data_IF_035007737397
#
_entry.id   IF_035007737397
#
_cell.length_a   1.000
_cell.length_b   1.000
_cell.length_c   1.000
_cell.angle_alpha   90.00
_cell.angle_beta   90.00
_cell.angle_gamma   90.00
#
_symmetry.space_group_name_H-M   'P 1'
#
loop_
_entity.id
_entity.type
_entity.pdbx_description
1 polymer ?
#
# COMPACT_ATOMS: atom_id res chain seq x y z
N UNK A 1 17.22 -14.35 14.46
CA UNK A 1 15.93 -15.35 14.36
C UNK A 1 17.03 -16.86 14.93
N UNK A 2 16.64 -17.42 15.65
CA UNK A 2 17.19 -18.74 15.41
C UNK A 2 16.92 -19.84 14.43
N UNK A 3 17.98 -20.73 13.81
CA UNK A 3 17.60 -21.92 13.15
C UNK A 3 18.48 -23.58 13.98
N UNK A 4 17.80 -24.41 14.34
CA UNK A 4 17.98 -25.56 14.98
C UNK A 4 17.79 -26.87 14.41
N UNK A 5 19.19 -27.15 14.19
CA UNK A 5 19.79 -28.23 13.56
C UNK A 5 20.19 -29.76 14.24
N UNK A 6 19.29 -30.00 14.47
CA UNK A 6 19.48 -31.09 15.66
C UNK A 6 19.64 -30.76 17.17
N UNK A 7 20.79 -31.21 17.73
CA UNK A 7 21.04 -30.49 19.02
C UNK A 7 22.27 -29.20 18.91
N UNK A 8 22.12 -28.74 17.48
CA UNK A 8 22.64 -27.43 17.58
C UNK A 8 21.90 -26.67 17.02
N UNK A 9 22.19 -24.83 17.91
CA UNK A 9 21.63 -23.69 17.70
C UNK A 9 22.03 -23.16 16.73
N UNK A 10 21.82 -22.58 15.65
CA UNK A 10 22.53 -21.45 15.06
C UNK A 10 21.39 -20.29 15.30
N UNK A 11 22.01 -19.44 16.30
CA UNK A 11 21.65 -17.88 16.67
C UNK A 11 22.11 -16.81 15.74
N UNK A 12 21.61 -15.59 16.03
CA UNK A 12 21.70 -14.55 15.31
C UNK A 12 21.70 -14.52 13.77
N UNK A 13 20.74 -15.52 13.11
CA UNK A 13 20.32 -15.16 11.94
C UNK A 13 19.26 -14.56 11.58
N UNK A 14 20.24 -13.50 10.48
CA UNK A 14 19.40 -12.75 9.65
C UNK A 14 18.39 -13.39 8.89
N UNK A 15 17.06 -13.00 9.16
CA UNK A 15 15.94 -13.33 8.88
C UNK A 15 14.88 -12.42 8.08
N UNK A 16 14.53 -12.10 7.20
CA UNK A 16 13.58 -11.12 6.86
C UNK A 16 12.21 -11.52 5.99
N UNK A 17 10.94 -11.55 6.25
CA UNK A 17 9.77 -11.02 4.88
C UNK A 17 9.84 -10.07 4.50
N UNK A 18 9.72 -10.34 3.27
CA UNK A 18 9.59 -9.29 2.05
C UNK A 18 8.86 -9.85 0.60
N UNK A 19 7.90 -10.96 1.50
CA UNK A 19 6.92 -11.64 0.26
C UNK A 19 6.34 -10.71 -1.15
N UNK A 20 5.91 -9.52 -0.01
CA UNK A 20 5.13 -8.40 -1.21
C UNK A 20 6.46 -7.96 -2.43
N UNK A 21 7.33 -8.27 -2.56
CA UNK A 21 8.19 -7.10 -3.26
C UNK A 21 8.99 -8.91 -3.98
N UNK A 22 8.56 -10.03 -4.05
CA UNK A 22 9.00 -11.04 -4.66
C UNK A 22 8.32 -12.00 -5.84
N UNK A 23 9.09 -12.32 -6.53
CA UNK A 23 8.01 -12.91 -8.12
C UNK A 23 7.11 -14.03 -7.55
N UNK A 24 5.85 -13.31 -7.85
CA UNK A 24 4.57 -13.79 -7.57
C UNK A 24 4.40 -15.54 -8.11
N UNK A 25 4.90 -16.27 -8.82
CA UNK A 25 4.63 -17.87 -9.81
C UNK A 25 5.07 -18.41 -8.23
N UNK A 26 5.63 -18.25 -6.95
CA UNK A 26 6.37 -19.41 -5.94
C UNK A 26 5.17 -19.03 -4.77
N UNK A 27 4.19 -18.32 -4.31
CA UNK A 27 3.94 -17.63 -3.41
C UNK A 27 3.26 -18.39 -2.88
N UNK A 28 2.65 -19.74 -3.07
CA UNK A 28 2.54 -20.80 -2.09
C UNK A 28 3.13 -21.91 -2.07
N UNK A 29 4.91 -21.41 -2.38
CA UNK A 29 5.63 -22.31 -1.88
C UNK A 29 6.15 -22.08 -0.57
N UNK A 30 6.25 -23.31 0.38
CA UNK A 30 7.15 -23.38 1.60
C UNK A 30 8.33 -22.06 1.69
N UNK A 31 8.51 -21.36 2.49
CA UNK A 31 9.22 -20.65 2.48
C UNK A 31 9.52 -19.62 1.81
N UNK A 32 8.91 -19.14 1.22
CA UNK A 32 8.47 -18.53 -0.11
C UNK A 32 8.33 -16.38 0.86
N UNK A 33 9.09 -15.50 0.22
CA UNK A 33 8.76 -13.91 0.87
C UNK A 33 9.68 -14.16 2.03
N UNK A 34 10.81 -15.16 2.40
CA UNK A 34 11.55 -15.16 3.48
C UNK A 34 12.63 -14.82 2.48
N UNK A 35 13.94 -13.98 3.02
CA UNK A 35 15.06 -13.80 2.96
C UNK A 35 16.02 -14.37 4.43
N UNK A 36 16.57 -15.06 3.70
CA UNK A 36 17.57 -15.77 5.23
C UNK A 36 18.92 -15.69 5.02
N UNK A 37 19.88 -15.42 5.50
CA UNK A 37 21.44 -15.21 5.65
C UNK A 37 22.12 -16.22 4.85
N UNK A 38 22.82 -16.59 3.72
CA UNK A 38 23.35 -17.78 3.27
C UNK A 38 24.35 -18.16 4.09
N UNK A 39 25.08 -18.00 4.67
CA UNK A 39 25.88 -18.01 5.95
C UNK A 39 25.22 -19.33 6.33
N UNK A 40 24.68 -18.68 6.87
CA UNK A 40 23.33 -19.90 7.88
C UNK A 40 22.83 -21.15 7.27
N UNK A 41 22.74 -20.89 5.43
CA UNK A 41 21.86 -21.93 4.77
C UNK A 41 23.05 -23.01 4.52
N UNK A 42 24.63 -22.69 4.40
CA UNK A 42 25.84 -23.30 3.92
C UNK A 42 25.76 -23.97 5.43
N UNK A 43 25.65 -23.97 6.43
CA UNK A 43 26.30 -24.16 7.58
C UNK A 43 25.36 -25.60 7.95
N UNK A 44 24.01 -25.41 7.59
CA UNK A 44 22.97 -26.15 7.84
C UNK A 44 22.88 -27.29 6.35
N UNK A 45 23.61 -27.03 5.22
CA UNK A 45 24.11 -27.99 4.50
C UNK A 45 25.14 -28.47 4.98
N UNK A 46 26.28 -28.08 5.58
CA UNK A 46 27.45 -28.90 5.80
C UNK A 46 27.41 -29.63 7.14
N UNK A 47 26.24 -29.46 8.07
CA UNK A 47 25.77 -30.33 9.10
C UNK A 47 24.68 -32.06 8.35
N UNK A 48 24.30 -31.51 7.36
CA UNK A 48 23.48 -32.39 6.31
C UNK A 48 24.47 -33.69 5.54
N UNK A 49 25.61 -33.56 5.23
CA UNK A 49 26.67 -33.52 4.23
C UNK A 49 27.52 -34.16 5.24
N UNK A 50 27.55 -34.11 6.68
CA UNK A 50 28.24 -34.48 7.58
C UNK A 50 27.47 -35.55 8.63
N UNK A 51 26.50 -35.66 7.72
CA UNK A 51 25.50 -36.79 8.50
C UNK A 51 24.86 -36.52 9.85
N UNK A 52 25.26 -35.47 10.08
CA UNK A 52 24.77 -34.85 12.07
C UNK A 52 23.14 -34.63 12.16
N UNK A 53 22.63 -34.08 10.56
CA UNK A 53 21.11 -33.75 10.43
C UNK A 53 20.23 -34.18 8.95
N UNK A 54 19.42 -35.16 9.39
CA UNK A 54 18.76 -35.44 8.32
C UNK A 54 18.52 -33.92 7.69
N UNK A 55 17.91 -34.78 5.83
CA UNK A 55 17.93 -33.14 4.88
C UNK A 55 16.36 -32.72 5.85
N UNK A 56 15.55 -33.50 6.16
CA UNK A 56 14.34 -33.53 6.05
C UNK A 56 14.10 -32.79 7.10
N UNK A 57 14.62 -32.65 8.41
CA UNK A 57 14.95 -32.19 9.56
C UNK A 57 15.21 -30.40 9.25
N UNK A 58 16.41 -29.85 7.98
CA UNK A 58 17.10 -29.03 7.83
C UNK A 58 15.75 -28.45 7.11
N UNK A 59 15.27 -29.06 6.55
CA UNK A 59 14.03 -28.57 5.37
C UNK A 59 12.85 -27.77 5.94
N UNK A 60 12.54 -28.55 7.57
CA UNK A 60 11.44 -27.95 7.58
C UNK A 60 11.66 -27.10 8.92
N UNK A 61 12.83 -26.93 9.30
CA UNK A 61 13.47 -25.46 10.41
C UNK A 61 13.57 -24.56 9.57
N UNK A 62 13.76 -24.58 8.26
CA UNK A 62 13.91 -23.49 7.25
C UNK A 62 12.60 -23.28 7.14
N UNK A 63 11.39 -23.81 6.39
CA UNK A 63 9.99 -23.53 6.86
C UNK A 63 9.54 -22.66 8.00
N UNK A 64 9.77 -23.44 8.80
CA UNK A 64 9.11 -22.73 9.91
C UNK A 64 10.04 -21.96 10.44
N UNK A 65 11.51 -21.33 10.31
CA UNK A 65 12.10 -20.09 10.26
C UNK A 65 11.39 -19.11 9.51
N UNK A 66 11.07 -19.44 8.29
CA UNK A 66 10.22 -18.66 7.36
C UNK A 66 8.70 -18.00 7.60
N UNK A 67 7.96 -19.15 8.43
CA UNK A 67 6.51 -18.92 8.49
C UNK A 67 7.00 -18.00 10.20
N UNK A 68 7.93 -18.55 10.79
CA UNK A 68 8.20 -17.09 12.34
C UNK A 68 8.64 -15.59 11.77
N UNK A 69 9.35 -15.74 10.53
CA UNK A 69 9.83 -14.57 10.29
C UNK A 69 8.21 -13.51 9.38
N UNK A 70 7.52 -14.54 8.66
CA UNK A 70 5.95 -13.94 8.18
C UNK A 70 5.24 -13.39 9.41
N UNK A 71 5.20 -14.22 9.97
CA UNK A 71 4.35 -13.72 11.56
C UNK A 71 4.91 -12.68 12.14
N UNK A 72 6.39 -12.92 12.23
CA UNK A 72 6.59 -11.49 12.94
C UNK A 72 6.44 -10.12 12.24
N UNK A 73 6.38 -10.21 10.81
CA UNK A 73 6.19 -9.36 9.81
C UNK A 73 4.39 -8.68 10.03
N UNK A 74 3.57 -9.32 9.86
CA UNK A 74 2.33 -9.68 10.20
C UNK A 74 1.84 -8.99 11.39
N UNK A 75 2.62 -9.05 12.84
CA UNK A 75 2.60 -8.30 13.90
C UNK A 75 3.45 -6.84 13.91
N UNK A 76 4.31 -6.75 12.82
CA UNK A 76 4.81 -5.34 12.78
C UNK A 76 4.31 -4.17 12.29
N UNK A 77 2.92 -4.68 11.76
CA UNK A 77 1.86 -3.81 10.93
C UNK A 77 1.36 -3.18 11.62
N UNK A 78 1.20 -2.01 11.07
CA UNK A 78 0.60 -0.80 11.55
C UNK A 78 -1.11 -0.99 11.92
N UNK A 79 -1.77 -1.00 13.12
CA UNK A 79 -2.81 -1.29 13.54
C UNK A 79 -4.05 -0.84 12.28
N UNK A 80 -3.90 -0.73 11.52
CA UNK A 80 -4.78 -0.25 10.19
C UNK A 80 -4.76 -1.82 9.69
N UNK A 81 -3.39 -1.93 9.08
CA UNK A 81 -3.13 -2.87 8.11
C UNK A 81 -3.08 -3.88 9.07
N UNK A 82 -2.54 -4.23 10.54
CA UNK A 82 -2.74 -5.68 10.78
C UNK A 82 -4.32 -6.23 11.16
N UNK A 83 -5.63 -5.38 11.27
CA UNK A 83 -7.02 -6.04 11.10
C UNK A 83 -7.22 -6.27 9.79
N UNK A 84 -6.09 -6.44 8.67
CA UNK A 84 -6.82 -7.20 7.51
C UNK A 84 -5.80 -8.03 6.88
N UNK A 85 -4.16 -7.81 7.33
CA UNK A 85 -3.10 -8.71 6.91
C UNK A 85 -3.34 -9.66 7.99
N UNK A 86 -3.64 -10.70 6.74
CA UNK A 86 -3.20 -12.45 6.73
C UNK A 86 -2.29 -12.83 6.03
N UNK A 87 -1.45 -14.44 6.60
CA UNK A 87 -1.20 -15.00 5.29
C UNK A 87 -1.72 -14.83 4.43
N UNK A 88 -2.93 -15.02 4.24
CA UNK A 88 -3.58 -15.12 2.45
C UNK A 88 -3.20 -13.94 1.89
N UNK A 89 -3.37 -12.99 2.37
CA UNK A 89 -3.54 -11.42 1.93
C UNK A 89 -2.19 -11.10 1.64
N UNK A 90 -0.89 -11.46 2.10
CA UNK A 90 0.31 -10.89 1.92
C UNK A 90 0.53 -11.55 0.81
N UNK A 91 -0.10 -13.15 0.49
CA UNK A 91 0.18 -13.77 -1.15
C UNK A 91 -0.63 -13.57 -1.78
N UNK A 92 -1.47 -12.62 -1.69
CA UNK A 92 -2.45 -11.90 -2.53
C UNK A 92 -1.77 -10.94 -3.78
N UNK A 93 -2.06 -11.54 -4.56
CA UNK A 93 -1.03 -10.62 -5.55
C UNK A 93 -2.20 -9.65 -6.49
N UNK A 94 -3.31 -9.04 -5.98
CA UNK A 94 -4.59 -9.03 -7.13
C UNK A 94 -5.18 -9.77 -7.36
N UNK A 95 -4.99 -11.00 -7.38
CA UNK A 95 -6.38 -12.03 -8.34
C UNK A 95 -6.67 -13.12 -7.17
N UNK A 96 -7.19 -12.71 -6.05
CA UNK A 96 -7.96 -13.19 -5.13
C UNK A 96 -9.44 -12.91 -5.20
N UNK A 97 -9.97 -13.50 -5.14
CA UNK A 97 -11.79 -13.21 -5.61
C UNK A 97 -12.21 -12.51 -4.78
N UNK A 98 -11.44 -11.75 -3.74
CA UNK A 98 -12.12 -10.11 -3.17
C UNK A 98 -11.62 -9.53 -4.22
N UNK A 99 -10.21 -9.81 -4.21
CA UNK A 99 -9.31 -8.83 -5.56
C UNK A 99 -10.43 -8.69 -7.25
N UNK A 100 -11.05 -9.71 -7.27
CA UNK A 100 -11.71 -10.03 -8.53
C UNK A 100 -13.30 -8.95 -8.56
N UNK A 101 -13.75 -9.29 -7.25
CA UNK A 101 -14.97 -8.91 -6.83
C UNK A 101 -14.91 -7.37 -6.79
N UNK A 102 -13.87 -6.88 -6.61
CA UNK A 102 -13.71 -5.44 -5.70
C UNK A 102 -13.08 -4.78 -7.25
N UNK A 103 -12.81 -5.31 -8.44
CA UNK A 103 -12.16 -4.30 -9.47
C UNK A 103 -13.04 -3.43 -10.17
N UNK A 104 -14.64 -3.39 -10.33
CA UNK A 104 -14.98 -2.58 -10.67
C UNK A 104 -14.99 -1.21 -9.91
N UNK A 105 -15.13 -1.07 -8.82
CA UNK A 105 -14.95 -0.14 -7.56
C UNK A 105 -13.67 0.52 -7.81
N UNK A 106 -12.38 -0.68 -7.80
CA UNK A 106 -10.86 0.35 -7.97
C UNK A 106 -11.29 0.92 -9.27
N UNK A 107 -11.67 0.24 -10.49
CA UNK A 107 -11.14 0.79 -11.59
C UNK A 107 -11.94 2.44 -11.72
N UNK A 108 -13.56 2.56 -11.07
CA UNK A 108 -13.88 3.79 -10.67
C UNK A 108 -12.98 4.40 -10.05
N UNK A 109 -12.24 4.20 -8.82
CA UNK A 109 -11.28 5.08 -7.98
C UNK A 109 -10.34 5.33 -8.71
N UNK A 110 -9.54 4.52 -9.58
CA UNK A 110 -8.11 4.98 -10.00
C UNK A 110 -8.67 5.78 -11.57
N UNK A 111 -9.69 5.63 -12.08
CA UNK A 111 -9.74 6.56 -12.63
C UNK A 111 -10.16 8.15 -11.83
N UNK A 112 -11.00 8.38 -11.25
CA UNK A 112 -11.07 9.45 -10.50
C UNK A 112 -9.64 9.84 -10.20
N UNK A 113 -8.89 9.36 -9.75
CA UNK A 113 -7.65 9.61 -8.96
C UNK A 113 -6.61 9.43 -10.11
N UNK A 114 -7.03 9.37 -11.31
CA UNK A 114 -5.95 9.76 -12.82
C UNK A 114 -6.60 11.30 -13.32
N UNK A 115 -8.27 10.86 -12.92
CA UNK A 115 -8.43 12.76 -13.12
C UNK A 115 -8.30 13.94 -13.30
N UNK A 116 -8.37 13.45 -11.54
CA UNK A 116 -7.56 14.87 -10.47
C UNK A 116 -5.75 14.84 -10.74
N UNK A 117 -5.43 13.73 -11.31
CA UNK A 117 -4.02 14.25 -11.14
C UNK A 117 -3.58 14.83 -12.65
N UNK A 118 -4.61 14.74 -13.68
CA UNK A 118 -4.37 15.26 -14.89
C UNK A 118 -4.99 16.34 -15.12
N UNK A 119 -6.22 17.27 -14.11
CA UNK A 119 -5.98 18.32 -13.75
C UNK A 119 -5.23 18.69 -13.40
N UNK A 120 -3.87 18.42 -12.58
CA UNK A 120 -2.40 18.87 -11.86
C UNK A 120 -1.60 19.70 -12.94
N UNK A 121 -2.20 18.97 -14.54
CA UNK A 121 -0.92 19.53 -15.51
C UNK A 121 -1.37 20.89 -16.18
N UNK A 122 -2.56 21.11 -15.39
CA UNK A 122 -3.59 22.44 -15.46
C UNK A 122 -3.67 23.32 -14.54
N UNK A 123 -2.53 23.47 -13.47
CA UNK A 123 -3.25 24.58 -12.71
C UNK A 123 -3.42 25.85 -13.04
N UNK A 124 -3.29 26.99 -14.33
CA UNK A 124 -4.00 27.82 -14.68
C UNK A 124 -5.02 27.72 -14.75
N UNK A 125 -6.01 26.66 -14.83
CA UNK A 125 -7.47 26.41 -15.26
C UNK A 125 -8.14 26.47 -13.91
N UNK A 126 -7.68 25.94 -12.70
CA UNK A 126 -7.84 25.05 -11.61
C UNK A 126 -7.40 26.35 -10.48
N UNK A 127 -8.05 27.60 -9.89
CA UNK A 127 -7.17 28.19 -8.73
C UNK A 127 -7.41 27.50 -7.64
N UNK A 128 -8.52 26.95 -7.26
CA UNK A 128 -8.68 25.96 -5.99
C UNK A 128 -8.44 24.65 -5.92
N UNK A 129 -8.35 23.93 -4.83
CA UNK A 129 -8.26 22.44 -4.75
C UNK A 129 -8.89 22.78 -3.18
N UNK A 130 -9.80 21.35 -3.59
CA UNK A 130 -11.29 20.83 -2.49
C UNK A 130 -10.75 19.78 -2.17
N UNK A 131 -10.59 19.42 -0.92
CA UNK A 131 -10.56 17.59 -0.42
C UNK A 131 -12.46 17.52 0.25
N UNK A 132 -12.22 16.34 0.86
CA UNK A 132 -13.34 16.53 1.66
C UNK A 132 -14.21 17.22 2.42
N UNK A 133 -13.03 18.35 2.87
CA UNK A 133 -13.77 19.15 3.96
C UNK A 133 -13.02 20.48 4.03
N UNK A 134 -12.02 20.46 2.93
CA UNK A 134 -11.83 21.77 3.27
C UNK A 134 -10.94 22.66 1.29
N UNK A 135 -10.89 23.87 1.78
CA UNK A 135 -10.85 24.59 0.52
C UNK A 135 -9.17 25.27 0.72
N UNK A 136 -8.50 24.80 -0.79
CA UNK A 136 -6.84 25.53 -0.37
C UNK A 136 -6.97 26.45 -1.98
N UNK A 137 -6.08 27.41 -2.23
CA UNK A 137 -5.38 27.93 -3.93
C UNK A 137 -4.83 26.04 -4.48
N UNK A 138 -4.74 26.00 -4.93
CA UNK A 138 -3.47 25.09 -6.40
C UNK A 138 -2.62 25.46 -5.72
N UNK A 139 -2.01 26.52 -5.71
CA UNK A 139 -0.64 26.51 -5.39
C UNK A 139 0.10 26.32 -3.62
N UNK A 140 -1.27 25.79 -2.87
CA UNK A 140 -0.85 25.48 -1.68
C UNK A 140 -0.23 24.51 -1.32
N UNK A 141 0.83 24.74 -0.79
CA UNK A 141 1.71 23.74 -0.29
C UNK A 141 1.04 21.91 0.18
N UNK A 142 -0.44 22.18 0.97
CA UNK A 142 -0.42 20.93 1.83
C UNK A 142 -1.50 20.56 0.61
N UNK A 143 -2.04 21.32 -0.45
CA UNK A 143 -2.68 20.83 -1.52
C UNK A 143 -1.87 20.10 -2.46
N UNK A 144 -0.96 20.19 -2.60
CA UNK A 144 0.61 19.85 -3.51
C UNK A 144 0.90 18.52 -2.96
N UNK A 145 1.26 18.38 -1.73
CA UNK A 145 1.20 17.08 -1.33
C UNK A 145 0.49 16.21 -1.14
N UNK A 146 -0.97 16.38 -1.43
CA UNK A 146 -2.44 15.37 -1.75
C UNK A 146 -2.51 15.36 -3.20
N UNK A 147 -1.84 16.02 -3.74
CA UNK A 147 -1.87 16.40 -5.73
C UNK A 147 -1.56 14.89 -6.24
N UNK A 148 -0.53 13.68 -6.05
CA UNK A 148 -0.05 12.94 -6.01
C UNK A 148 0.39 12.64 -7.18
N UNK A 149 1.25 13.86 -7.64
CA UNK A 149 2.37 13.77 -8.43
C UNK A 149 3.61 13.23 -8.30
N UNK A 150 3.41 11.67 -8.54
CA UNK A 150 4.58 10.57 -8.18
C UNK A 150 4.95 10.32 -10.05
N UNK A 151 5.57 10.43 -10.31
CA UNK A 151 5.57 9.09 -11.44
C UNK A 151 5.72 8.15 -11.60
N UNK A 152 6.11 7.26 -10.60
CA UNK A 152 5.67 6.28 -9.85
C UNK A 152 4.46 6.00 -10.27
N UNK A 153 3.23 6.18 -10.06
CA UNK A 153 2.23 5.74 -10.19
C UNK A 153 1.39 5.66 -11.76
N UNK A 154 1.89 6.22 -12.41
CA UNK A 154 1.50 5.69 -13.73
C UNK A 154 0.90 4.08 -14.42
N UNK A 155 -0.01 5.01 -14.92
CA UNK A 155 -1.10 3.32 -15.24
C UNK A 155 -0.20 1.83 -16.29
N UNK A 156 0.16 1.07 -15.74
CA UNK A 156 0.70 0.19 -16.53
C UNK A 156 -0.41 -1.11 -17.46
N UNK A 157 -1.58 -0.05 -17.92
CA UNK A 157 -2.72 -0.81 -18.71
C UNK A 157 -3.20 -2.55 -17.71
N UNK A 158 -3.54 -2.29 -16.27
CA UNK A 158 -3.54 -3.56 -16.50
C UNK A 158 -2.50 -4.65 -15.77
N UNK A 159 -1.12 -3.89 -15.80
CA UNK A 159 -0.13 -5.08 -15.69
C UNK A 159 0.28 -4.89 -14.02
N UNK A 160 1.32 -5.66 -13.56
CA UNK A 160 1.72 -5.61 -12.35
C UNK A 160 1.75 -4.68 -11.27
N UNK A 161 1.55 -3.85 -11.66
CA UNK A 161 1.63 -2.37 -10.94
C UNK A 161 -0.05 -2.10 -10.66
N UNK A 162 -0.86 -2.49 -11.76
CA UNK A 162 -2.43 -2.39 -11.58
C UNK A 162 -2.71 -3.45 -10.63
N UNK A 163 -2.16 -4.83 -10.53
CA UNK A 163 -3.01 -5.88 -9.33
C UNK A 163 -1.95 -5.16 -8.15
N UNK A 164 -0.86 -4.84 -8.05
CA UNK A 164 -0.21 -4.59 -6.90
C UNK A 164 -1.17 -3.14 -6.12
N UNK A 165 -1.72 -2.36 -6.90
CA UNK A 165 -2.61 -1.31 -6.46
C UNK A 165 -3.82 -1.51 -6.15
N UNK A 166 -4.43 -3.33 -7.05
CA UNK A 166 -5.99 -3.47 -6.31
C UNK A 166 -5.84 -4.03 -5.06
N UNK A 167 -4.41 -4.70 -5.00
CA UNK A 167 -4.19 -5.29 -3.63
C UNK A 167 -3.98 -4.57 -2.83
N UNK A 168 -3.45 -3.52 -2.54
CA UNK A 168 -3.57 -2.47 -1.86
C UNK A 168 -4.92 -1.94 -1.38
N UNK A 169 -5.62 -1.81 -2.28
CA UNK A 169 -6.90 -1.16 -2.05
C UNK A 169 -7.71 -2.02 -1.33
N UNK A 170 -7.91 -3.41 -1.87
CA UNK A 170 -8.81 -4.76 -0.77
C UNK A 170 -7.98 -4.71 0.49
N UNK A 171 -7.23 -5.10 0.72
CA UNK A 171 -6.10 -5.23 2.03
C UNK A 171 -5.46 -4.44 2.66
N UNK A 172 -5.77 -3.34 2.07
CA UNK A 172 -5.23 -2.02 3.27
C UNK A 172 -3.66 -2.35 3.11
N UNK A 173 -2.84 -2.43 2.59
CA UNK A 173 -1.65 -2.83 2.43
C UNK A 173 -1.01 -1.52 2.09
N UNK A 174 0.02 -0.82 2.48
CA UNK A 174 0.60 0.35 2.54
C UNK A 174 0.85 0.67 0.96
N UNK A 175 0.03 2.17 1.09
CA UNK A 175 -0.50 2.69 -0.12
C UNK A 175 -1.75 3.78 0.43
N UNK A 176 -1.40 4.97 0.76
CA UNK A 176 -2.41 5.98 0.73
C UNK A 176 -3.18 6.05 -0.50
N UNK A 177 -4.15 5.09 -0.87
CA UNK A 177 -5.54 5.02 -2.16
C UNK A 177 -6.27 6.41 -1.79
N UNK A 178 -6.15 7.12 -0.51
CA UNK A 178 -6.40 8.64 -0.77
C UNK A 178 -6.64 9.16 -1.87
N UNK A 179 -8.19 9.89 -2.11
CA UNK A 179 -8.03 10.13 -3.81
C UNK A 179 -7.34 12.03 -3.58
N UNK A 180 -6.41 12.38 -4.22
CA UNK A 180 -5.67 14.07 -4.60
C UNK A 180 -7.09 14.87 -4.51
N UNK A 181 -6.23 15.98 -3.53
CA UNK A 181 -7.52 17.02 -3.86
C UNK A 181 -8.01 17.05 -5.37
N UNK A 182 -9.39 17.69 -5.70
CA UNK A 182 -10.10 17.72 -6.51
C UNK A 182 -9.79 19.34 -6.53
N UNK A 183 -8.82 19.56 -8.06
CA UNK A 183 -8.33 20.95 -8.47
C UNK A 183 -9.97 21.27 -9.23
N UNK A 184 -10.35 22.67 -8.80
CA UNK A 184 -11.54 23.05 -9.45
C UNK A 184 -11.49 24.19 -10.04
N UNK A 185 -12.57 24.66 -10.75
CA UNK A 185 -12.56 26.01 -11.41
C UNK A 185 -13.41 26.97 -10.53
N UNK A 186 -13.44 28.14 -10.53
CA UNK A 186 -14.73 28.71 -9.84
C UNK A 186 -15.94 28.77 -9.50
N UNK A 187 -16.69 27.75 -11.01
CA UNK A 187 -17.76 27.62 -11.27
C UNK A 187 -18.26 25.87 -10.46
N UNK A 188 -17.31 25.08 -10.77
CA UNK A 188 -16.89 24.05 -9.74
C UNK A 188 -16.90 24.43 -8.28
N UNK A 189 -16.01 24.85 -8.06
CA UNK A 189 -15.83 25.74 -6.46
C UNK A 189 -17.35 26.10 -5.75
N UNK A 190 -18.04 27.15 -7.14
CA UNK A 190 -19.41 27.30 -6.05
C UNK A 190 -20.80 26.45 -6.30
N UNK A 191 -20.55 25.15 -6.94
CA UNK A 191 -21.50 23.96 -7.18
C UNK A 191 -21.29 23.24 -5.74
N UNK A 192 -19.80 23.00 -5.59
CA UNK A 192 -19.37 22.34 -4.62
C UNK A 192 -19.21 22.58 -3.10
N UNK A 193 -19.38 24.42 -3.18
CA UNK A 193 -19.95 24.79 -1.85
C UNK A 193 -21.26 24.43 -1.38
N UNK A 194 -22.48 24.65 -2.79
CA UNK A 194 -23.40 25.12 -2.71
C UNK A 194 -23.88 23.53 -1.53
N UNK A 195 -23.66 22.16 -2.63
CA UNK A 195 -23.78 20.94 -2.30
C UNK A 195 -23.06 20.77 -0.49
N UNK A 196 -22.73 21.27 -0.25
CA UNK A 196 -21.85 21.42 1.33
C UNK A 196 -22.15 22.94 2.06
N UNK A 197 -23.49 23.30 1.67
CA UNK A 197 -23.98 23.75 2.60
C UNK A 197 -25.63 23.91 3.10
N UNK A 198 -25.30 23.83 4.69
CA UNK A 198 -26.69 23.44 5.23
C UNK A 198 -28.03 24.58 5.19
N UNK A 199 -29.42 23.71 4.99
CA UNK A 199 -30.21 24.70 5.10
C UNK A 199 -30.21 25.78 5.46
N UNK A 200 -29.58 26.31 6.42
CA UNK A 200 -30.00 27.42 7.62
C UNK A 200 -28.51 28.14 7.51
N UNK A 201 -27.90 27.94 6.17
CA UNK A 201 -26.17 28.43 5.55
C UNK A 201 -25.33 27.90 6.31
N UNK A 202 -25.16 26.95 7.52
CA UNK A 202 -23.92 26.34 8.04
C UNK A 202 -23.19 25.75 7.06
N UNK A 203 -22.01 26.31 7.00
CA UNK A 203 -20.96 25.67 5.85
C UNK A 203 -20.53 23.96 6.87
N UNK A 204 -20.33 23.58 5.87
CA UNK A 204 -20.05 21.77 6.14
C UNK A 204 -18.09 21.57 5.78
N UNK A 205 -17.55 22.91 5.57
CA UNK A 205 -16.71 22.97 5.07
C UNK A 205 -15.43 24.04 5.72
N UNK A 206 -14.33 23.56 5.71
CA UNK A 206 -13.27 24.99 6.67
C UNK A 206 -12.68 25.77 5.25
N UNK A 207 -12.19 26.65 5.03
CA UNK A 207 -11.29 27.18 4.48
C UNK A 207 -10.10 27.21 5.20
N UNK A 208 -8.66 26.76 4.12
CA UNK A 208 -7.50 26.65 4.46
C UNK A 208 -6.28 27.72 5.36
N UNK A 209 -6.47 27.56 6.33
CA UNK A 209 -5.59 28.60 7.18
C UNK A 209 -4.42 28.93 6.51
N UNK A 210 -3.87 27.94 5.97
CA UNK A 210 -2.16 27.87 5.32
C UNK A 210 -2.39 29.48 4.32
N UNK A 211 -3.36 28.67 3.11
CA UNK A 211 -3.38 29.55 2.13
C UNK A 211 -4.46 30.53 1.92
N UNK A 212 -5.15 30.76 2.92
CA UNK A 212 -5.67 31.32 2.75
C UNK A 212 -7.05 32.12 2.04
N UNK A 213 -7.46 31.12 1.31
CA UNK A 213 -8.01 31.20 -0.29
C UNK A 213 -9.25 32.39 -0.40
N UNK A 214 -9.07 33.37 -0.62
CA UNK A 214 -9.57 34.24 -1.01
C UNK A 214 -11.08 33.93 -1.89
N UNK A 215 -12.05 32.98 -1.73
CA UNK A 215 -13.14 32.66 -1.94
C UNK A 215 -14.43 33.68 -2.03
N UNK A 216 -15.04 34.12 -3.07
CA UNK A 216 -16.14 35.21 -2.80
C UNK A 216 -17.30 34.89 -1.91
N UNK A 217 -17.37 35.25 -1.29
CA UNK A 217 -18.39 35.22 -0.62
C UNK A 217 -20.12 34.96 -1.41
N UNK A 218 -20.60 34.11 -1.43
CA UNK A 218 -21.96 33.78 -1.57
C UNK A 218 -23.15 34.83 -0.79
#
# INVERSE_FOLDING_TARGET
MILRLGARELADMAVLFVGPEMGMQRRYDPGWGALIEIAGVVRALEAVAAGEVPVDQVRQELVDLAERAEGAWLADQLPEVAEVATSSSIRCVGDCPACEAARPEFDAHNDEYQRRVDRARHLDRYPFAVSKSSIHTSSCHMAKQGLGISPARADDGGGLLYRHKLRSFVHGFRGDMTLPCLLVTDDELSRWRAERTGPEGGRRYRLCKICDPHVPLV
#
